data_IF_970332286962
#
_entry.id   IF_970332286962
#
_cell.length_a   1.000
_cell.length_b   1.000
_cell.length_c   1.000
_cell.angle_alpha   90.00
_cell.angle_beta   90.00
_cell.angle_gamma   90.00
#
_symmetry.space_group_name_H-M   'P 1'
#
loop_
_entity.id
_entity.type
_entity.pdbx_description
1 polymer ?
#
# COMPACT_ATOMS: atom_id res chain seq x y z
N UNK A 1 8.60 0.39 -11.80
CA UNK A 1 9.81 -0.67 -11.51
C UNK A 1 10.71 0.51 -10.14
N UNK A 2 11.53 0.51 -9.64
CA UNK A 2 12.51 1.08 -8.76
C UNK A 2 12.03 1.34 -7.82
N UNK A 3 10.77 0.81 -7.00
CA UNK A 3 10.34 0.82 -5.89
C UNK A 3 9.96 -0.68 -5.21
N UNK A 4 9.98 -0.43 -4.32
CA UNK A 4 9.27 -1.58 -3.51
C UNK A 4 8.27 -1.30 -2.35
N UNK A 5 7.51 -2.13 -2.10
CA UNK A 5 6.22 -2.12 -1.12
C UNK A 5 7.35 -1.84 0.40
N UNK A 6 6.63 -0.90 1.24
CA UNK A 6 6.92 -1.03 2.35
C UNK A 6 6.00 -0.25 3.68
N UNK A 7 6.16 -0.66 4.73
CA UNK A 7 5.25 -0.06 5.84
C UNK A 7 5.65 0.42 6.98
N UNK A 8 5.47 1.88 7.30
CA UNK A 8 5.45 2.70 7.91
C UNK A 8 4.63 3.41 9.26
N UNK A 9 3.59 4.02 8.73
CA UNK A 9 3.05 5.01 9.47
C UNK A 9 1.97 4.40 10.04
N UNK A 10 1.70 4.07 11.27
CA UNK A 10 0.91 3.69 12.56
C UNK A 10 -0.48 4.50 11.90
N UNK A 11 -1.43 3.80 12.11
CA UNK A 11 -3.10 4.32 12.11
C UNK A 11 -4.07 3.43 12.83
N UNK A 12 -4.54 4.56 13.44
CA UNK A 12 -5.55 3.38 14.92
C UNK A 12 -6.41 2.88 14.35
N UNK A 13 -7.31 2.80 13.16
CA UNK A 13 -8.36 2.45 12.52
C UNK A 13 -7.81 1.58 12.06
N UNK A 14 -6.59 1.35 11.66
CA UNK A 14 -6.24 0.11 10.98
C UNK A 14 -5.37 -0.55 12.39
N UNK A 15 -5.22 -0.05 12.98
CA UNK A 15 -4.37 -0.82 14.42
C UNK A 15 -3.04 -1.03 13.84
N UNK A 16 -2.41 -1.11 13.02
CA UNK A 16 -0.91 -1.42 11.92
C UNK A 16 -0.82 -0.02 11.17
N UNK A 17 0.91 -0.32 11.01
CA UNK A 17 1.29 0.36 9.94
C UNK A 17 0.62 0.19 8.93
N UNK A 18 0.14 1.98 7.70
CA UNK A 18 -0.30 1.51 6.09
C UNK A 18 0.93 1.57 5.31
N UNK A 19 0.71 1.18 4.16
CA UNK A 19 1.65 0.61 3.55
C UNK A 19 2.26 2.04 2.21
N UNK A 20 3.56 2.16 2.26
CA UNK A 20 3.83 3.16 1.28
C UNK A 20 5.19 2.22 0.07
N UNK A 21 5.40 3.39 -0.88
CA UNK A 21 6.25 2.75 -1.71
C UNK A 21 6.86 3.48 -1.50
N UNK A 22 8.56 2.99 -1.99
CA UNK A 22 9.91 3.69 -1.35
C UNK A 22 10.46 3.34 -2.54
N UNK A 23 11.55 4.42 -3.23
CA UNK A 23 12.50 4.28 -4.19
C UNK A 23 13.64 2.68 -4.28
N UNK A 24 13.87 1.92 -4.65
CA UNK A 24 14.16 0.87 -4.35
C UNK A 24 14.90 0.54 -5.82
N UNK A 25 16.35 0.65 -6.37
CA UNK A 25 16.71 0.40 -7.58
C UNK A 25 16.27 -1.26 -7.73
N UNK A 26 15.68 -1.71 -9.59
CA UNK A 26 15.83 -3.24 -9.54
C UNK A 26 14.64 -3.45 -8.55
N UNK A 27 13.97 -2.88 -8.03
CA UNK A 27 12.63 -3.71 -7.22
C UNK A 27 11.59 -3.01 -8.00
N UNK A 28 10.46 -3.88 -7.36
CA UNK A 28 8.99 -3.52 -8.21
C UNK A 28 8.24 -3.58 -7.71
N UNK A 29 6.78 -2.98 -7.63
CA UNK A 29 5.63 -2.98 -7.23
C UNK A 29 4.21 -3.14 -8.50
N UNK A 30 3.60 -4.24 -8.29
CA UNK A 30 2.71 -4.13 -9.13
C UNK A 30 1.09 -3.38 -8.30
N UNK A 31 0.80 -3.26 -8.82
CA UNK A 31 -0.33 -2.60 -8.41
C UNK A 31 -2.07 -2.17 -9.57
N UNK A 32 -2.97 -1.86 -8.92
CA UNK A 32 -4.27 -1.40 -10.27
C UNK A 32 -4.06 -0.11 -10.72
N UNK A 33 -4.46 0.26 -11.77
CA UNK A 33 -4.42 1.53 -11.89
C UNK A 33 -6.28 2.07 -12.45
N UNK A 34 -6.41 2.92 -12.00
CA UNK A 34 -8.00 3.09 -11.78
C UNK A 34 -8.01 4.68 -12.74
N UNK A 35 -9.44 4.43 -13.36
CA UNK A 35 -9.94 5.98 -14.14
C UNK A 35 -10.35 6.66 -12.79
N UNK A 36 -10.58 7.84 -12.89
CA UNK A 36 -11.51 8.85 -12.40
C UNK A 36 -11.39 10.15 -13.10
N UNK A 37 -12.58 10.86 -12.79
CA UNK A 37 -12.84 11.95 -12.64
C UNK A 37 -11.96 13.21 -12.24
N UNK A 38 -11.07 14.27 -12.79
CA UNK A 38 -10.20 14.70 -12.31
C UNK A 38 -10.67 15.87 -11.16
N UNK A 39 -12.34 16.43 -11.18
CA UNK A 39 -12.64 17.05 -10.01
C UNK A 39 -13.03 16.50 -8.97
N UNK A 40 -12.45 15.31 -8.86
CA UNK A 40 -12.58 14.24 -7.48
C UNK A 40 -11.11 13.81 -6.99
N UNK A 41 -9.93 14.41 -7.76
CA UNK A 41 -8.48 14.17 -6.82
C UNK A 41 -8.56 14.56 -5.60
N UNK A 42 -9.38 15.80 -5.54
CA UNK A 42 -9.13 16.32 -3.82
C UNK A 42 -9.65 15.53 -2.82
N UNK A 43 -10.24 14.82 -3.20
CA UNK A 43 -10.99 13.84 -2.09
C UNK A 43 -9.92 12.56 -1.90
N UNK A 44 -9.40 12.06 -3.44
CA UNK A 44 -7.95 11.40 -2.31
C UNK A 44 -7.17 12.08 -1.75
N UNK A 45 -6.51 13.45 -1.78
CA UNK A 45 -5.36 13.75 -1.68
C UNK A 45 -5.96 14.21 0.10
N UNK A 46 -7.56 14.64 0.53
CA UNK A 46 -7.70 13.99 1.48
C UNK A 46 -7.77 13.14 2.38
N UNK A 47 -7.98 11.84 2.12
CA UNK A 47 -7.78 10.39 2.59
C UNK A 47 -7.12 10.47 2.73
N UNK A 48 -5.53 10.54 1.70
CA UNK A 48 -4.34 10.42 1.90
C UNK A 48 -3.54 11.24 2.72
N UNK A 49 -4.20 12.47 3.77
CA UNK A 49 -3.91 13.31 4.38
C UNK A 49 -2.30 13.94 3.92
N UNK A 50 -3.06 14.70 2.19
CA UNK A 50 -2.03 15.62 1.99
C UNK A 50 -1.72 16.68 3.00
N UNK A 51 -2.81 17.09 2.70
CA UNK A 51 -2.76 18.58 4.10
C UNK A 51 -2.12 18.26 5.15
N UNK A 52 -2.30 17.13 5.64
CA UNK A 52 -1.68 16.57 6.99
C UNK A 52 -0.15 16.44 6.73
N UNK A 53 0.59 16.28 5.64
CA UNK A 53 1.72 15.65 5.27
C UNK A 53 2.47 14.33 5.48
N UNK A 54 0.87 13.34 5.93
CA UNK A 54 1.03 12.02 5.79
C UNK A 54 1.49 11.36 4.54
N UNK A 55 1.43 11.58 3.55
CA UNK A 55 1.79 11.45 1.86
C UNK A 55 1.77 12.51 1.60
N UNK A 56 2.44 12.17 -0.02
CA UNK A 56 2.68 13.35 -1.02
C UNK A 56 2.31 12.33 -2.13
N UNK A 57 1.15 13.32 -2.98
CA UNK A 57 1.11 12.88 -4.38
C UNK A 57 2.40 12.81 -5.39
N UNK A 58 2.49 11.40 -6.58
CA UNK A 58 3.57 11.61 -7.42
C UNK A 58 2.89 11.08 -8.11
N UNK A 59 3.42 11.80 -9.72
CA UNK A 59 3.09 10.84 -10.91
C UNK A 59 4.12 9.76 -11.42
N UNK A 60 3.71 8.88 -11.57
CA UNK A 60 4.68 7.47 -11.59
C UNK A 60 4.58 7.26 -12.98
N UNK A 61 5.55 6.57 -13.71
CA UNK A 61 5.35 6.19 -15.06
C UNK A 61 5.10 4.17 -14.86
N UNK A 62 4.21 3.65 -15.15
CA UNK A 62 3.74 2.09 -15.01
C UNK A 62 3.76 1.86 -16.10
N UNK A 63 3.94 0.38 -16.23
CA UNK A 63 4.18 -0.71 -17.59
C UNK A 63 2.47 -1.78 -17.19
N UNK A 64 1.82 -1.78 -18.29
CA UNK A 64 0.88 -2.48 -18.30
C UNK A 64 1.11 -3.75 -18.58
N UNK A 65 0.41 -4.65 -18.50
CA UNK A 65 0.94 -6.70 -18.70
C UNK A 65 0.93 -6.46 -20.47
N UNK A 66 0.43 -5.45 -21.21
CA UNK A 66 0.73 -5.13 -22.45
C UNK A 66 1.51 -4.60 -23.36
N UNK A 67 2.40 -4.08 -22.20
CA UNK A 67 3.79 -3.37 -22.38
C UNK A 67 3.70 -1.62 -22.77
N UNK A 68 2.12 -1.25 -22.32
CA UNK A 68 2.04 -0.08 -22.47
C UNK A 68 2.53 0.71 -21.62
N UNK A 69 3.16 1.98 -21.71
CA UNK A 69 3.44 2.86 -20.56
C UNK A 69 2.53 3.91 -20.51
N UNK A 70 2.03 3.93 -19.14
CA UNK A 70 1.24 5.28 -18.37
C UNK A 70 1.13 6.13 -17.47
N UNK A 71 0.98 6.85 -17.22
CA UNK A 71 1.62 8.10 -16.25
C UNK A 71 0.19 7.89 -15.38
N UNK A 72 0.76 7.74 -13.99
CA UNK A 72 -0.53 7.37 -13.25
C UNK A 72 -0.14 8.06 -11.47
N UNK A 73 -1.35 9.06 -11.32
CA UNK A 73 -1.21 9.43 -9.91
C UNK A 73 -0.65 8.34 -9.05
N UNK A 74 -0.24 8.56 -7.69
CA UNK A 74 0.13 7.73 -6.64
C UNK A 74 0.22 8.56 -5.38
N UNK A 75 0.61 7.86 -3.80
CA UNK A 75 0.57 8.30 -2.98
C UNK A 75 1.57 7.86 -2.16
N UNK A 76 2.97 8.52 -2.29
CA UNK A 76 4.11 8.17 -0.88
C UNK A 76 3.72 8.56 0.62
N UNK A 77 4.23 8.06 1.32
CA UNK A 77 4.77 8.86 2.79
C UNK A 77 5.39 9.49 2.72
N UNK A 78 5.49 10.72 3.41
CA UNK A 78 6.67 11.64 3.77
C UNK A 78 7.90 11.38 3.84
N UNK A 79 7.39 10.22 5.27
CA UNK A 79 8.70 10.11 6.16
C UNK A 79 9.36 8.77 5.53
N UNK A 80 9.08 8.13 4.68
CA UNK A 80 9.85 6.75 4.17
C UNK A 80 10.76 6.37 5.25
N UNK A 81 10.52 4.65 5.29
CA UNK A 81 11.26 3.91 5.93
C UNK A 81 12.55 3.94 5.46
N UNK A 82 13.67 3.33 6.06
CA UNK A 82 15.07 2.74 5.50
C UNK A 82 14.55 1.17 5.20
N UNK A 83 15.10 0.79 3.92
CA UNK A 83 15.30 -0.78 3.72
C UNK A 83 15.68 -1.17 4.81
N UNK A 84 14.79 -2.30 5.04
CA UNK A 84 15.07 -3.29 5.88
C UNK A 84 16.35 -4.36 5.28
N UNK A 85 17.54 -4.58 6.34
CA UNK A 85 18.53 -5.21 6.22
C UNK A 85 18.50 -6.77 5.56
N UNK A 86 19.15 -7.69 4.91
CA UNK A 86 18.81 -8.67 4.50
C UNK A 86 18.96 -9.83 5.67
N UNK A 87 17.80 -10.62 5.92
CA UNK A 87 17.88 -11.86 6.63
C UNK A 87 16.86 -11.25 8.40
N UNK A 88 16.68 -9.89 7.92
CA UNK A 88 15.85 -9.45 9.05
C UNK A 88 14.25 -8.86 9.15
N UNK A 89 13.45 -8.78 9.43
CA UNK A 89 12.13 -9.11 9.69
C UNK A 89 11.44 -7.11 10.05
N UNK A 90 10.79 -6.86 9.02
CA UNK A 90 10.39 -5.67 9.43
C UNK A 90 10.00 -5.56 10.89
N UNK A 91 10.82 -4.13 11.55
CA UNK A 91 10.43 -3.78 13.02
C UNK A 91 8.91 -3.97 13.34
N UNK A 92 8.31 -4.52 14.82
CA UNK A 92 7.26 -4.60 15.04
C UNK A 92 6.22 -3.45 15.00
N UNK A 93 7.03 -2.09 15.34
CA UNK A 93 6.39 -0.94 14.80
C UNK A 93 5.97 -0.34 13.67
N UNK A 94 6.48 -1.02 12.66
CA UNK A 94 6.17 -1.22 10.98
C UNK A 94 5.47 -2.11 10.80
N UNK A 95 4.86 -3.13 11.16
CA UNK A 95 4.28 -4.10 10.64
C UNK A 95 2.79 -3.21 10.07
N UNK A 96 1.78 -4.46 9.06
CA UNK A 96 0.96 -3.67 9.42
C UNK A 96 0.14 -4.86 9.85
N UNK A 97 -1.23 -4.40 10.43
CA UNK A 97 -2.41 -5.77 11.26
C UNK A 97 -2.57 -6.82 10.44
N UNK A 98 -2.70 -7.73 10.47
CA UNK A 98 -3.60 -8.63 9.80
C UNK A 98 -4.98 -8.20 9.00
N UNK A 99 -5.61 -7.20 9.12
CA UNK A 99 -6.89 -7.60 8.51
C UNK A 99 -6.45 -6.31 7.33
N UNK A 100 -5.33 -5.57 7.70
CA UNK A 100 -5.24 -4.45 6.46
C UNK A 100 -4.54 -5.42 5.80
N UNK A 101 -3.31 -6.11 5.57
CA UNK A 101 -2.68 -6.74 4.99
C UNK A 101 -3.71 -7.95 4.18
N UNK A 102 -4.71 -8.08 4.47
CA UNK A 102 -5.41 -8.83 3.95
C UNK A 102 -6.00 -8.63 2.87
N UNK A 103 -7.01 -6.93 3.67
CA UNK A 103 -7.57 -6.37 2.43
C UNK A 103 -6.33 -6.07 1.35
N UNK A 104 -5.04 -5.99 1.51
CA UNK A 104 -3.89 -5.84 0.53
C UNK A 104 -3.99 -6.87 -0.75
N UNK A 105 -3.98 -7.67 0.23
CA UNK A 105 -4.15 -9.32 -0.85
C UNK A 105 -5.43 -9.44 -1.48
N UNK A 106 -6.23 -9.31 -1.07
CA UNK A 106 -7.81 -9.22 -1.59
C UNK A 106 -7.98 -8.32 -2.76
N UNK A 107 -7.68 -7.38 -2.67
CA UNK A 107 -7.88 -6.20 -3.81
C UNK A 107 -6.47 -6.75 -4.55
N UNK A 108 -5.46 -7.28 -4.08
CA UNK A 108 -4.46 -7.82 -5.34
C UNK A 108 -5.27 -8.95 -6.56
N UNK A 109 -5.58 -9.80 -5.70
CA UNK A 109 -6.39 -11.36 -5.90
C UNK A 109 -7.70 -10.69 -6.97
N UNK A 110 -8.76 -9.72 -6.17
CA UNK A 110 -9.80 -9.16 -7.55
C UNK A 110 -9.04 -8.40 -8.53
N UNK A 111 -8.12 -7.70 -8.13
CA UNK A 111 -7.21 -6.64 -9.64
C UNK A 111 -6.77 -7.96 -10.39
N UNK A 112 -6.59 -9.26 -10.46
CA UNK A 112 -5.92 -10.30 -10.78
C UNK A 112 -4.48 -10.01 -11.00
N UNK A 113 -3.68 -9.23 -10.03
CA UNK A 113 -2.30 -9.17 -9.74
C UNK A 113 -1.89 -10.73 -10.07
N UNK A 114 -0.10 -10.78 -10.25
CA UNK A 114 0.45 -11.86 -10.48
C UNK A 114 0.39 -13.17 -9.26
N UNK A 115 0.16 -13.78 -8.91
CA UNK A 115 0.30 -15.28 -8.31
C UNK A 115 1.72 -14.94 -7.19
N UNK A 116 2.41 -14.97 -8.03
CA UNK A 116 3.91 -14.42 -6.99
C UNK A 116 3.58 -13.19 -6.13
N UNK A 117 3.27 -12.09 -6.65
CA UNK A 117 3.29 -11.01 -6.21
C UNK A 117 2.28 -11.07 -4.77
N UNK A 118 1.09 -11.62 -5.27
CA UNK A 118 0.38 -11.36 -4.24
C UNK A 118 0.70 -12.70 -2.95
N UNK A 119 1.61 -13.90 -3.10
CA UNK A 119 2.22 -14.44 -2.94
C UNK A 119 3.14 -13.88 -1.74
N UNK A 120 3.67 -12.42 -2.61
CA UNK A 120 4.81 -11.60 -1.66
C UNK A 120 3.94 -10.89 -1.22
N UNK A 121 3.09 -10.04 -1.03
CA UNK A 121 2.36 -9.35 0.03
C UNK A 121 1.88 -10.17 1.14
N UNK A 122 1.45 -11.61 1.16
CA UNK A 122 1.21 -11.92 2.34
C UNK A 122 2.65 -12.61 2.69
N UNK A 123 4.16 -12.31 2.60
CA UNK A 123 5.13 -12.74 2.78
C UNK A 123 5.60 -12.05 4.15
N UNK A 124 5.03 -10.48 4.12
CA UNK A 124 4.87 -9.74 5.34
C UNK A 124 4.71 -9.93 6.21
N UNK A 125 5.29 -10.17 7.49
CA UNK A 125 4.80 -10.29 9.11
C UNK A 125 3.54 -8.99 9.54
N UNK A 126 2.96 -9.75 9.83
CA UNK A 126 2.25 -8.88 10.61
C UNK A 126 2.38 -8.24 11.86
N UNK A 127 1.57 -7.48 12.43
CA UNK A 127 1.44 -7.40 14.21
C UNK A 127 0.94 -8.17 15.01
N UNK A 128 0.13 -8.68 14.26
CA UNK A 128 -1.02 -9.60 14.96
C UNK A 128 -2.58 -9.09 15.01
N UNK A 129 -2.56 -7.62 15.11
CA UNK A 129 -4.09 -7.28 15.87
C UNK A 129 -4.88 -7.29 14.63
N UNK A 130 -5.95 -7.20 14.73
CA UNK A 130 -6.94 -6.86 13.67
C UNK A 130 -7.14 -5.11 13.22
N UNK A 131 -7.87 -4.91 12.65
CA UNK A 131 -8.09 -3.43 12.48
C UNK A 131 -9.37 -3.09 13.62
N UNK A 132 -9.72 -1.70 14.18
CA UNK A 132 -10.89 -1.61 15.09
C UNK A 132 -11.86 -2.15 14.45
N UNK A 133 -13.08 -2.47 15.59
CA UNK A 133 -13.72 -2.40 15.63
C UNK A 133 -15.21 -1.74 14.28
N UNK A 134 -15.22 -0.43 14.22
CA UNK A 134 -15.53 0.27 13.19
C UNK A 134 -15.44 0.27 12.03
N UNK A 135 -13.75 -0.11 11.99
CA UNK A 135 -13.17 -0.37 10.40
C UNK A 135 -13.39 -1.67 9.80
N UNK A 136 -13.40 -2.49 10.69
CA UNK A 136 -13.73 -4.02 10.24
C UNK A 136 -15.57 -4.03 9.62
N UNK A 137 -16.66 -3.09 10.59
CA UNK A 137 -17.65 -3.36 10.19
C UNK A 137 -17.95 -2.65 8.82
N UNK A 138 -17.60 -1.16 8.61
CA UNK A 138 -17.43 -0.79 7.01
C UNK A 138 -16.66 -1.58 6.12
N UNK A 139 -15.84 -2.42 6.82
CA UNK A 139 -15.23 -3.26 5.29
C UNK A 139 -16.15 -4.35 5.19
N UNK A 140 -17.67 -4.67 5.97
CA UNK A 140 -18.03 -6.07 6.12
C UNK A 140 -17.66 -7.19 6.32
N UNK A 141 -16.38 -7.34 7.39
CA UNK A 141 -15.71 -8.08 7.99
C UNK A 141 -16.49 -9.18 8.94
N UNK A 142 -16.24 -10.30 8.46
CA UNK A 142 -15.37 -11.38 8.17
C UNK A 142 -15.68 -11.31 6.40
N UNK A 143 -15.03 -10.97 5.50
CA UNK A 143 -15.21 -11.24 3.83
C UNK A 143 -14.84 -12.75 2.99
#
# INVERSE_FOLDING_TARGET
QDYRLDFNYQVEAWQGAVATIVEDKDAHVWGTVWTMDTDQLHYLDEQEGVALGIYYPKNVTVTTPSGQQLVARTYIETNNPDKVKNGTDIPMGRRPSNTYLEVIALGAIESHLPADYVGYIFSFPTNGKMASKTRREELGYPF
#
